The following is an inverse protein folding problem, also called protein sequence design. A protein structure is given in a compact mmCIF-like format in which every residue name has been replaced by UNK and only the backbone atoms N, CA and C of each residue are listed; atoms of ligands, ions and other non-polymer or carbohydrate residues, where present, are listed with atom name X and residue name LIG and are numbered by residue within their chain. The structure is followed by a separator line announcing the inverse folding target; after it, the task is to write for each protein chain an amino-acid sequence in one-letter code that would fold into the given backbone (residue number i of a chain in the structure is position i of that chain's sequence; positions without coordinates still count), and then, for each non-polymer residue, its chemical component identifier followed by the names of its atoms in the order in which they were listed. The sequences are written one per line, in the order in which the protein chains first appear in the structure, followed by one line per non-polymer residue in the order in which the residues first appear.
data_IF_716895930580
#
_entry.id   IF_716895930580
#
_cell.length_a   1.000
_cell.length_b   1.000
_cell.length_c   1.000
_cell.angle_alpha   90.00
_cell.angle_beta   90.00
_cell.angle_gamma   90.00
#
_symmetry.space_group_name_H-M   'P 1'
#
loop_
_entity.id
_entity.type
_entity.pdbx_description
1 polymer ?
#
# COMPACT_ATOMS: atom_id res chain seq x y z
N UNK A 1 -24.54 -24.64 20.41
CA UNK A 1 -25.74 -24.74 19.17
C UNK A 1 -24.05 -24.49 18.22
N UNK A 2 -23.32 -25.02 17.09
CA UNK A 2 -22.05 -24.68 16.32
C UNK A 2 -23.23 -24.34 15.11
N UNK A 3 -22.53 -22.97 14.96
CA UNK A 3 -23.25 -22.52 14.02
C UNK A 3 -22.47 -22.65 12.49
N UNK A 4 -23.26 -23.73 11.96
CA UNK A 4 -22.79 -24.28 10.50
C UNK A 4 -22.16 -23.46 9.23
N UNK A 5 -20.70 -23.85 8.42
CA UNK A 5 -20.12 -23.70 7.78
C UNK A 5 -20.77 -23.51 6.55
N UNK A 6 -22.16 -23.12 7.04
CA UNK A 6 -23.16 -23.15 5.30
C UNK A 6 -23.74 -22.05 4.98
N UNK A 7 -23.39 -20.57 5.53
CA UNK A 7 -24.39 -19.47 5.12
C UNK A 7 -23.53 -18.72 3.99
N UNK A 8 -23.95 -18.32 2.47
CA UNK A 8 -23.20 -17.36 1.59
C UNK A 8 -22.99 -15.94 2.35
N UNK A 9 -21.63 -15.41 2.33
CA UNK A 9 -21.62 -13.85 2.62
C UNK A 9 -22.21 -13.04 1.37
N UNK A 10 -22.62 -12.14 2.18
CA UNK A 10 -23.61 -11.22 1.74
C UNK A 10 -23.34 -9.88 1.51
N UNK A 11 -23.51 -9.82 0.26
CA UNK A 11 -22.58 -8.17 -0.78
C UNK A 11 -23.88 -7.38 -0.60
N UNK A 12 -23.39 -6.45 -0.46
CA UNK A 12 -24.72 -4.99 -0.70
C UNK A 12 -23.93 -4.51 -1.99
N UNK A 13 -24.70 -4.21 -3.07
CA UNK A 13 -24.05 -2.80 -4.19
C UNK A 13 -24.81 -1.71 -4.21
N UNK A 14 -24.08 -0.63 -4.01
CA UNK A 14 -24.90 0.57 -4.43
C UNK A 14 -24.13 1.15 -5.99
N UNK A 15 -24.74 1.69 -6.84
CA UNK A 15 -24.53 2.38 -7.99
C UNK A 15 -25.78 2.83 -9.22
N UNK A 16 -25.69 4.18 -9.34
CA UNK A 16 -26.83 5.07 -10.34
C UNK A 16 -26.97 4.27 -11.60
N UNK A 17 -26.31 3.68 -11.92
CA UNK A 17 -26.61 2.75 -13.08
C UNK A 17 -27.07 1.61 -13.07
N UNK A 18 -28.29 1.50 -13.52
CA UNK A 18 -29.12 0.41 -13.73
C UNK A 18 -28.15 -0.30 -14.62
N UNK A 19 -26.97 0.00 -15.68
CA UNK A 19 -26.55 -1.16 -16.25
C UNK A 19 -25.59 -1.89 -15.17
N UNK A 20 -25.08 -1.35 -14.31
CA UNK A 20 -23.72 -1.78 -13.49
C UNK A 20 -24.85 -2.74 -12.66
N UNK A 21 -25.73 -2.22 -11.95
CA UNK A 21 -26.50 -3.44 -10.95
C UNK A 21 -26.71 -4.52 -11.82
N UNK A 22 -27.35 -4.26 -12.77
CA UNK A 22 -27.48 -5.28 -13.70
C UNK A 22 -26.15 -6.34 -13.74
N UNK A 23 -25.22 -5.79 -13.75
CA UNK A 23 -24.15 -6.42 -13.90
C UNK A 23 -23.69 -7.38 -12.56
N UNK A 24 -23.55 -6.34 -11.70
CA UNK A 24 -23.42 -7.37 -10.65
C UNK A 24 -24.60 -8.40 -10.20
N UNK A 25 -25.85 -8.37 -10.33
CA UNK A 25 -27.07 -9.34 -10.32
C UNK A 25 -26.49 -10.75 -10.97
N UNK A 26 -25.73 -10.40 -11.99
CA UNK A 26 -25.47 -11.39 -13.08
C UNK A 26 -24.33 -11.98 -12.41
N UNK A 27 -23.20 -11.15 -12.35
CA UNK A 27 -22.06 -11.86 -11.64
C UNK A 27 -22.23 -12.77 -10.41
N UNK A 28 -22.67 -12.55 -9.60
CA UNK A 28 -23.42 -13.03 -8.11
C UNK A 28 -24.14 -14.66 -8.54
N UNK A 29 -24.70 -14.60 -9.74
CA UNK A 29 -26.18 -15.23 -10.10
C UNK A 29 -24.89 -16.67 -10.61
N UNK A 30 -23.91 -16.06 -11.31
CA UNK A 30 -22.98 -17.18 -12.11
C UNK A 30 -21.93 -17.61 -11.12
N UNK A 31 -21.80 -17.05 -10.14
CA UNK A 31 -20.20 -17.47 -9.20
C UNK A 31 -21.44 -18.31 -7.84
N UNK A 32 -22.52 -18.22 -7.45
CA UNK A 32 -23.69 -18.05 -6.42
C UNK A 32 -23.74 -19.58 -6.07
N UNK A 33 -23.44 -20.65 -6.62
CA UNK A 33 -23.89 -21.99 -6.80
C UNK A 33 -22.68 -22.62 -7.05
N UNK A 34 -21.76 -22.88 -7.85
CA UNK A 34 -20.94 -23.42 -8.20
C UNK A 34 -19.69 -22.49 -8.46
N UNK A 35 -19.55 -21.30 -7.70
CA UNK A 35 -17.69 -20.36 -7.52
C UNK A 35 -16.71 -21.47 -7.68
N UNK A 36 -15.81 -20.75 -8.44
CA UNK A 36 -14.77 -21.89 -8.37
C UNK A 36 -14.35 -22.35 -6.72
N UNK A 37 -13.45 -23.18 -7.01
CA UNK A 37 -13.36 -24.16 -5.73
C UNK A 37 -12.88 -23.17 -4.70
N UNK A 38 -12.33 -22.30 -4.82
CA UNK A 38 -11.33 -21.10 -4.29
C UNK A 38 -11.65 -20.25 -3.49
N UNK A 39 -12.89 -20.03 -3.75
CA UNK A 39 -13.75 -18.46 -3.09
C UNK A 39 -14.65 -19.18 -2.45
N UNK A 40 -15.31 -18.51 -1.30
CA UNK A 40 -16.31 -19.02 -0.14
C UNK A 40 -17.74 -18.57 -1.27
N UNK A 41 -18.69 -19.36 -0.79
CA UNK A 41 -19.99 -18.89 -1.32
C UNK A 41 -20.28 -17.64 -1.01
N UNK A 42 -20.84 -16.85 -2.15
CA UNK A 42 -21.55 -15.38 -1.87
C UNK A 42 -22.97 -14.94 -2.66
N UNK A 43 -23.36 -14.03 -1.84
CA UNK A 43 -25.02 -13.54 -2.58
C UNK A 43 -24.87 -12.55 -2.50
N UNK A 44 -25.42 -11.56 -3.75
CA UNK A 44 -25.89 -10.32 -3.71
C UNK A 44 -27.27 -10.04 -3.02
N UNK A 45 -27.19 -9.73 -1.56
CA UNK A 45 -28.04 -9.75 -0.87
C UNK A 45 -29.29 -8.52 -1.02
N UNK A 46 -28.80 -7.34 -2.05
CA UNK A 46 -29.74 -6.16 -2.23
C UNK A 46 -28.90 -5.61 -3.41
N UNK A 47 -29.49 -4.55 -3.93
CA UNK A 47 -29.02 -3.63 -4.86
C UNK A 47 -29.49 -2.30 -4.04
N UNK A 48 -28.59 -0.86 -4.25
CA UNK A 48 -29.29 0.51 -4.06
C UNK A 48 -29.00 1.24 -5.01
N UNK A 49 -30.02 2.08 -5.54
CA UNK A 49 -29.55 3.00 -7.02
C UNK A 49 -29.08 4.45 -6.73
N UNK A 50 -28.78 4.94 -5.04
CA UNK A 50 -28.59 6.00 -4.31
C UNK A 50 -27.69 5.61 -3.12
N UNK A 51 -27.06 6.81 -2.73
CA UNK A 51 -26.54 6.83 -1.00
C UNK A 51 -27.65 7.14 -0.13
N UNK A 52 -28.78 7.31 -0.19
CA UNK A 52 -30.16 7.33 0.95
C UNK A 52 -30.32 5.67 0.87
N UNK A 53 -30.78 4.83 -0.35
CA UNK A 53 -30.91 3.89 -0.36
C UNK A 53 -29.99 2.82 0.17
N UNK A 54 -29.04 3.35 -0.09
CA UNK A 54 -27.61 2.56 0.64
C UNK A 54 -27.61 2.24 2.09
N UNK A 55 -27.64 3.16 2.77
CA UNK A 55 -28.15 3.18 4.25
C UNK A 55 -29.00 2.86 4.99
N UNK A 56 -30.01 2.78 4.27
CA UNK A 56 -31.25 2.06 4.61
C UNK A 56 -30.87 0.93 4.34
N UNK A 57 -30.61 0.10 3.29
CA UNK A 57 -30.42 -1.44 2.91
C UNK A 57 -29.22 -1.77 3.81
N UNK A 58 -27.84 -1.32 3.61
CA UNK A 58 -27.42 -1.53 4.89
C UNK A 58 -27.54 -1.91 6.48
N UNK A 59 -28.16 -1.12 6.77
CA UNK A 59 -29.38 -1.39 7.91
C UNK A 59 -30.19 -2.34 7.80
N UNK A 60 -31.24 -2.26 6.92
CA UNK A 60 -32.27 -3.23 6.68
C UNK A 60 -31.62 -4.47 6.91
N UNK A 61 -30.42 -5.26 5.86
CA UNK A 61 -30.56 -6.55 5.00
C UNK A 61 -29.04 -6.76 5.90
N UNK A 62 -28.10 -6.12 6.64
CA UNK A 62 -26.62 -6.55 7.22
C UNK A 62 -25.84 -6.78 6.56
N UNK A 63 -25.52 -6.22 5.60
CA UNK A 63 -24.36 -7.05 4.55
C UNK A 63 -23.13 -7.20 5.40
N UNK A 64 -22.40 -8.37 4.54
CA UNK A 64 -20.54 -8.43 5.02
C UNK A 64 -19.99 -7.52 4.27
N UNK A 65 -20.13 -6.97 3.21
CA UNK A 65 -19.12 -6.59 2.40
C UNK A 65 -20.29 -5.33 1.93
N UNK A 66 -19.73 -4.07 1.60
CA UNK A 66 -20.56 -3.02 0.59
C UNK A 66 -19.59 -2.52 -0.70
N UNK A 67 -19.89 -2.72 -1.55
CA UNK A 67 -19.43 -2.59 -3.09
C UNK A 67 -20.42 -1.16 -3.56
N UNK A 68 -19.10 0.14 -3.23
CA UNK A 68 -20.22 1.20 -3.16
C UNK A 68 -19.82 2.67 -4.47
N UNK A 69 -20.63 2.91 -5.47
CA UNK A 69 -20.02 3.63 -6.13
C UNK A 69 -19.81 5.23 -5.36
N UNK A 70 -18.76 5.76 -5.78
CA UNK A 70 -18.08 7.41 -5.81
C UNK A 70 -19.36 8.43 -6.33
N UNK A 71 -20.07 8.31 -7.54
CA UNK A 71 -20.78 8.76 -7.86
C UNK A 71 -22.36 8.75 -8.03
N UNK A 72 -23.01 9.19 -6.84
CA UNK A 72 -24.49 8.45 -6.79
C UNK A 72 -25.61 10.25 -6.75
N UNK A 73 -26.62 10.20 -7.35
CA UNK A 73 -26.97 11.50 -6.40
C UNK A 73 -27.66 11.47 -5.20
N UNK A 74 -28.70 12.08 -4.59
CA UNK A 74 -29.24 12.77 -3.50
C UNK A 74 -28.15 12.41 -2.55
N UNK A 75 -27.55 11.29 -2.29
CA UNK A 75 -26.18 11.05 -1.27
C UNK A 75 -24.80 10.71 -2.22
N UNK A 76 -23.54 10.94 -2.17
CA UNK A 76 -22.59 10.46 -2.72
C UNK A 76 -21.80 9.26 -2.07
N UNK A 77 -21.24 8.87 -2.90
CA UNK A 77 -20.20 7.80 -1.83
C UNK A 77 -19.08 7.98 -1.09
N UNK A 78 -18.84 8.72 -1.13
CA UNK A 78 -17.80 9.99 -0.04
C UNK A 78 -18.60 9.84 1.11
N UNK A 79 -19.94 10.51 1.02
CA UNK A 79 -21.09 11.32 2.20
C UNK A 79 -21.31 9.96 2.82
N UNK A 80 -21.84 8.51 1.63
CA UNK A 80 -21.87 7.72 2.49
C UNK A 80 -20.99 6.70 3.09
N UNK A 81 -19.75 7.02 3.29
CA UNK A 81 -19.00 6.52 3.45
C UNK A 81 -18.61 7.11 4.95
N UNK A 82 -18.32 8.36 5.05
CA UNK A 82 -18.12 9.08 6.10
C UNK A 82 -19.60 8.55 7.38
N UNK A 83 -20.69 8.05 6.84
CA UNK A 83 -22.01 8.00 7.55
C UNK A 83 -21.72 6.77 7.79
N UNK A 84 -21.66 5.52 7.36
CA UNK A 84 -21.07 4.44 7.80
C UNK A 84 -19.98 4.76 8.87
N UNK A 85 -19.13 5.41 8.80
CA UNK A 85 -17.59 5.56 9.26
C UNK A 85 -17.77 5.43 11.15
N UNK A 86 -19.21 6.38 11.18
CA UNK A 86 -20.01 6.53 12.17
C UNK A 86 -20.78 5.92 13.05
N UNK A 87 -21.68 4.68 12.32
CA UNK A 87 -22.53 4.02 12.26
C UNK A 87 -21.90 2.53 12.43
N UNK A 88 -21.26 1.81 11.24
CA UNK A 88 -20.85 0.84 11.03
C UNK A 88 -19.43 1.04 10.84
N UNK A 89 -18.49 1.33 11.85
CA UNK A 89 -16.72 1.29 11.29
C UNK A 89 -16.27 0.29 10.89
N UNK A 90 -16.89 -1.32 11.55
CA UNK A 90 -16.68 -2.33 10.92
C UNK A 90 -16.65 -2.73 9.38
N UNK A 91 -17.91 -2.55 8.97
CA UNK A 91 -17.88 -3.05 7.68
C UNK A 91 -16.92 -2.44 6.49
N UNK A 92 -16.62 -3.29 5.57
CA UNK A 92 -15.43 -3.43 4.87
C UNK A 92 -16.41 -2.64 3.39
N UNK A 93 -15.84 -1.20 2.98
CA UNK A 93 -16.20 -0.59 2.21
C UNK A 93 -15.71 -1.07 0.20
N UNK A 94 -15.89 -1.43 -0.57
CA UNK A 94 -14.92 -1.54 -1.62
C UNK A 94 -15.73 -0.68 -2.67
N UNK A 95 -14.61 0.63 -2.82
CA UNK A 95 -15.46 1.52 -4.07
C UNK A 95 -15.09 1.05 -5.57
N UNK A 96 -16.29 1.12 -6.24
CA UNK A 96 -16.54 0.88 -7.60
C UNK A 96 -16.03 1.95 -8.34
N UNK A 97 -15.30 2.23 -9.05
CA UNK A 97 -14.90 4.04 -9.72
C UNK A 97 -14.57 3.61 -11.09
N UNK A 98 -15.09 4.80 -12.11
CA UNK A 98 -14.68 4.81 -13.39
C UNK A 98 -12.88 5.18 -13.69
N UNK A 99 -12.60 4.58 -14.33
CA UNK A 99 -10.95 4.75 -14.97
C UNK A 99 -10.79 5.99 -15.54
N UNK A 100 -10.77 7.15 -14.91
CA UNK A 100 -10.86 8.71 -14.99
C UNK A 100 -9.67 9.25 -13.96
N UNK A 101 -8.77 10.46 -14.04
CA UNK A 101 -8.54 11.39 -13.61
C UNK A 101 -8.79 11.73 -12.10
N UNK A 102 -10.43 11.89 -12.48
CA UNK A 102 -11.22 12.29 -11.75
C UNK A 102 -11.52 11.70 -10.61
N UNK A 103 -11.78 10.14 -11.32
CA UNK A 103 -12.02 8.84 -10.18
C UNK A 103 -10.86 8.27 -9.74
N UNK A 104 -9.61 8.62 -9.84
CA UNK A 104 -8.64 7.85 -9.49
C UNK A 104 -8.37 8.99 -8.40
N UNK A 105 -8.64 9.96 -8.14
CA UNK A 105 -8.56 11.54 -6.93
C UNK A 105 -9.64 10.95 -6.02
N UNK A 106 -11.03 11.08 -6.54
CA UNK A 106 -12.16 10.56 -5.48
C UNK A 106 -11.90 8.71 -4.60
N UNK A 107 -11.30 8.06 -5.29
CA UNK A 107 -11.25 6.74 -4.94
C UNK A 107 -9.89 7.01 -3.63
N UNK A 108 -9.05 7.67 -4.31
CA UNK A 108 -7.96 7.77 -2.97
C UNK A 108 -8.38 8.23 -1.74
N UNK A 109 -9.25 9.82 -1.88
CA UNK A 109 -9.86 10.38 -1.05
C UNK A 109 -11.09 9.30 -0.55
N UNK A 110 -11.40 8.39 -0.62
CA UNK A 110 -12.23 7.49 -0.46
C UNK A 110 -11.56 6.62 0.81
N UNK A 111 -10.31 6.23 0.22
CA UNK A 111 -9.22 5.23 0.93
C UNK A 111 -8.60 5.71 2.06
N UNK A 112 -8.55 6.92 2.02
CA UNK A 112 -8.10 7.76 2.98
C UNK A 112 -8.98 8.08 4.41
N UNK A 113 -10.99 8.35 3.67
CA UNK A 113 -11.85 8.06 4.81
C UNK A 113 -12.22 6.58 5.34
N UNK A 114 -11.28 5.52 4.86
CA UNK A 114 -11.71 4.17 5.56
C UNK A 114 -12.32 3.56 4.70
N UNK A 115 -12.44 3.69 3.54
CA UNK A 115 -12.69 2.59 2.00
C UNK A 115 -11.44 1.40 2.62
N UNK A 116 -11.63 0.23 2.23
CA UNK A 116 -11.37 -0.98 2.35
C UNK A 116 -10.19 -1.24 0.93
N UNK A 117 -10.71 -0.79 -0.04
CA UNK A 117 -10.23 -1.38 -1.30
C UNK A 117 -11.05 -0.44 -2.68
N UNK A 118 -10.61 -0.82 -3.84
CA UNK A 118 -11.47 -0.34 -4.95
C UNK A 118 -11.60 -1.51 -6.16
N UNK A 119 -12.51 -0.99 -6.87
CA UNK A 119 -12.40 -1.59 -8.15
C UNK A 119 -12.97 -0.74 -9.24
N UNK A 120 -12.55 -1.21 -10.31
CA UNK A 120 -12.51 -0.13 -12.28
C UNK A 120 -13.81 -1.32 -12.32
N UNK A 121 -14.91 0.21 -12.55
CA UNK A 121 -15.88 -0.23 -13.31
C UNK A 121 -15.62 -0.43 -14.62
N UNK A 122 -16.27 -1.91 -15.21
CA UNK A 122 -15.61 -2.19 -16.48
C UNK A 122 -16.19 -1.61 -17.39
N UNK A 123 -15.63 -1.16 -18.96
CA UNK A 123 -16.63 -1.07 -19.68
C UNK A 123 -17.61 -2.11 -20.82
N UNK A 124 -18.51 -1.92 -20.20
CA UNK A 124 -19.70 -2.31 -20.70
C UNK A 124 -20.31 -2.23 -22.09
N UNK A 125 -19.60 -1.21 -23.07
CA UNK A 125 -20.40 -1.05 -23.99
C UNK A 125 -20.17 -1.51 -25.36
N UNK A 126 -18.81 -2.47 -24.98
CA UNK A 126 -18.21 -3.54 -26.09
C UNK A 126 -18.80 -4.87 -26.01
N UNK A 127 -18.69 -5.53 -25.18
CA UNK A 127 -19.03 -6.96 -24.57
C UNK A 127 -19.07 -7.19 -22.57
N UNK A 128 -20.71 -7.39 -23.02
CA UNK A 128 -20.98 -8.03 -21.45
C UNK A 128 -20.31 -9.00 -21.02
N UNK A 129 -19.95 -9.93 -21.66
CA UNK A 129 -19.00 -11.04 -21.19
C UNK A 129 -17.77 -10.41 -20.53
N UNK A 130 -17.19 -10.18 -21.11
CA UNK A 130 -15.71 -9.28 -20.53
C UNK A 130 -15.88 -8.52 -19.97
N UNK A 131 -16.81 -7.61 -19.44
CA UNK A 131 -17.01 -6.40 -18.54
C UNK A 131 -17.33 -7.82 -17.42
N UNK A 132 -18.05 -8.87 -17.37
CA UNK A 132 -18.65 -9.47 -16.27
C UNK A 132 -17.05 -10.23 -15.99
N UNK A 133 -16.15 -11.13 -16.75
CA UNK A 133 -14.82 -11.37 -16.21
C UNK A 133 -13.97 -10.61 -16.15
N UNK A 134 -13.75 -9.60 -16.49
CA UNK A 134 -13.21 -8.52 -15.62
C UNK A 134 -13.93 -7.87 -13.90
N UNK A 135 -15.03 -7.45 -14.22
CA UNK A 135 -14.98 -7.10 -12.84
C UNK A 135 -14.92 -8.58 -11.81
N UNK A 136 -15.32 -9.70 -12.20
CA UNK A 136 -14.92 -11.45 -11.21
C UNK A 136 -13.66 -10.76 -11.15
N UNK A 137 -12.91 -11.12 -11.95
CA UNK A 137 -10.99 -11.44 -11.42
C UNK A 137 -10.74 -10.38 -10.64
N UNK A 138 -11.50 -8.48 -10.44
CA UNK A 138 -11.16 -7.61 -9.68
C UNK A 138 -11.04 -8.11 -8.26
N UNK A 139 -13.37 -8.01 -8.37
CA UNK A 139 -13.92 -7.77 -7.09
C UNK A 139 -14.06 -9.08 -6.28
N UNK A 140 -14.08 -10.21 -6.52
CA UNK A 140 -14.49 -11.66 -5.56
C UNK A 140 -13.62 -11.75 -4.92
N UNK A 141 -11.81 -11.63 -5.37
CA UNK A 141 -11.00 -12.04 -4.82
C UNK A 141 -10.67 -10.69 -3.50
N UNK A 142 -11.25 -9.81 -3.91
CA UNK A 142 -11.18 -8.48 -2.62
C UNK A 142 -11.86 -8.87 -1.94
N UNK A 143 -13.38 -9.31 -2.02
CA UNK A 143 -14.26 -9.50 -1.04
C UNK A 143 -13.94 -10.48 -0.47
N UNK A 144 -13.41 -11.77 -0.83
CA UNK A 144 -13.14 -13.15 -0.01
C UNK A 144 -11.75 -12.58 0.94
N UNK A 145 -10.92 -11.76 0.73
CA UNK A 145 -9.39 -11.16 1.12
C UNK A 145 -9.77 -10.49 2.55
N UNK A 146 -10.99 -9.47 1.92
CA UNK A 146 -11.49 -8.65 3.03
C UNK A 146 -12.40 -9.54 3.98
N UNK A 147 -13.01 -10.65 4.00
CA UNK A 147 -14.16 -11.31 4.84
C UNK A 147 -13.67 -12.18 5.66
N UNK A 148 -12.69 -12.75 5.03
CA UNK A 148 -11.97 -14.21 5.72
C UNK A 148 -11.50 -14.08 7.48
N UNK A 149 -11.36 -12.81 7.82
CA UNK A 149 -11.38 -12.64 9.21
C UNK A 149 -12.28 -12.20 10.25
N UNK A 150 -13.75 -12.07 9.53
CA UNK A 150 -14.90 -11.34 9.89
C UNK A 150 -15.66 -13.01 10.31
N UNK A 151 -15.62 -14.09 9.95
CA UNK A 151 -16.30 -15.32 10.08
C UNK A 151 -15.47 -15.86 11.43
N UNK A 152 -14.77 -15.77 12.01
CA UNK A 152 -14.28 -15.93 12.95
C UNK A 152 -14.55 -14.98 14.49
N UNK A 153 -16.15 -15.10 14.96
CA UNK A 153 -16.54 -14.25 16.05
C UNK A 153 -15.40 -13.84 17.04
N UNK A 154 -15.97 -12.92 17.55
CA UNK A 154 -15.43 -12.82 19.17
C UNK A 154 -15.17 -13.67 20.08
N UNK A 155 -13.75 -13.83 19.98
CA UNK A 155 -13.50 -15.11 21.11
C UNK A 155 -12.10 -15.23 20.92
N UNK A 156 -11.09 -14.71 21.69
CA UNK A 156 -10.28 -14.96 22.48
C UNK A 156 -8.93 -16.01 21.44
N UNK A 157 -8.25 -14.96 21.25
CA UNK A 157 -6.76 -15.17 21.50
C UNK A 157 -5.56 -13.76 21.01
N UNK A 158 -5.38 -12.57 21.81
CA UNK A 158 -4.50 -11.85 21.73
C UNK A 158 -3.89 -12.07 22.80
N UNK A 159 -2.64 -13.26 22.92
CA UNK A 159 -1.96 -13.42 23.73
C UNK A 159 -1.31 -14.85 23.03
N UNK A 160 -0.13 -14.82 21.46
CA UNK A 160 0.89 -15.03 21.36
C UNK A 160 1.27 -15.04 20.06
N UNK A 161 2.26 -13.83 20.28
CA UNK A 161 3.21 -13.38 19.25
C UNK A 161 3.93 -12.37 19.61
N UNK A 162 4.41 -12.45 20.93
CA UNK A 162 5.54 -11.82 21.60
C UNK A 162 6.89 -13.01 22.22
N UNK A 163 7.40 -13.27 21.47
CA UNK A 163 8.61 -14.16 21.85
C UNK A 163 9.35 -14.93 20.69
N UNK A 164 9.59 -14.53 19.85
CA UNK A 164 11.17 -15.16 19.53
C UNK A 164 11.54 -13.57 18.49
N UNK A 165 12.60 -12.58 19.11
CA UNK A 165 13.44 -12.38 18.95
C UNK A 165 14.54 -13.12 18.97
N UNK A 166 15.17 -13.92 17.90
CA UNK A 166 16.32 -14.53 17.96
C UNK A 166 16.90 -13.56 17.08
N UNK A 167 17.47 -12.97 17.77
CA UNK A 167 18.98 -12.04 17.28
C UNK A 167 20.21 -13.04 16.95
N UNK A 168 19.83 -13.50 15.82
CA UNK A 168 20.91 -14.16 15.17
C UNK A 168 22.00 -13.08 14.24
N UNK A 169 23.58 -13.00 15.25
CA UNK A 169 24.50 -12.23 14.96
C UNK A 169 24.97 -12.08 13.46
N UNK A 170 23.89 -10.47 13.10
CA UNK A 170 24.34 -10.25 11.39
C UNK A 170 25.99 -9.61 11.80
N UNK A 171 26.23 -9.61 10.23
CA UNK A 171 27.32 -8.15 10.35
C UNK A 171 26.73 -6.94 9.69
N UNK A 172 26.64 -5.47 10.87
CA UNK A 172 25.98 -4.69 10.87
C UNK A 172 26.38 -4.02 9.84
N UNK A 173 25.84 -4.28 8.50
CA UNK A 173 26.12 -3.45 7.28
C UNK A 173 25.00 -2.57 7.40
N UNK A 174 25.15 -1.03 7.26
CA UNK A 174 24.23 -0.23 7.50
C UNK A 174 23.22 -0.28 6.25
N UNK A 175 22.32 -0.30 6.45
CA UNK A 175 21.43 -0.01 5.56
C UNK A 175 21.21 1.31 4.52
N UNK A 176 20.68 0.98 3.23
CA UNK A 176 21.51 1.99 2.52
C UNK A 176 20.03 2.44 1.51
N UNK A 177 18.79 1.39 1.34
CA UNK A 177 17.90 1.58 0.57
C UNK A 177 17.10 0.54 1.67
N UNK A 178 15.55 1.44 1.41
CA UNK A 178 13.95 0.65 1.84
C UNK A 178 13.63 0.54 0.73
N UNK A 179 12.92 -0.67 0.81
CA UNK A 179 12.08 -1.30 -0.34
C UNK A 179 10.81 -1.71 -0.11
N UNK A 180 9.54 -1.36 -0.92
CA UNK A 180 7.84 -1.30 0.55
C UNK A 180 7.32 -2.08 -0.59
N UNK A 181 6.72 -3.19 -0.49
CA UNK A 181 5.64 -3.74 -1.36
C UNK A 181 4.53 -3.64 -0.48
N UNK A 182 3.20 -3.68 -1.53
CA UNK A 182 2.18 -3.56 -0.73
C UNK A 182 0.89 -3.42 -2.21
N UNK A 183 -0.11 -4.27 -1.31
CA UNK A 183 -1.47 -4.15 -2.90
C UNK A 183 -2.95 -3.55 -1.88
N UNK A 184 -3.38 -4.41 -1.90
CA UNK A 184 -5.12 -4.10 -1.21
C UNK A 184 -4.85 -3.48 0.24
N UNK A 185 -5.49 -2.51 0.47
CA UNK A 185 -5.19 -1.14 1.50
C UNK A 185 -3.95 -0.77 2.42
N UNK A 186 -2.93 -0.87 0.92
CA UNK A 186 -1.66 -0.40 0.68
C UNK A 186 -1.52 1.79 0.89
N UNK A 187 -2.45 2.04 0.05
CA UNK A 187 -2.94 3.09 -0.14
C UNK A 187 -2.96 3.88 1.39
N UNK A 188 -4.03 3.41 2.13
CA UNK A 188 -4.47 3.89 3.69
C UNK A 188 -3.55 3.27 4.60
N UNK A 189 -2.40 2.27 3.97
CA UNK A 189 -1.43 2.44 5.34
C UNK A 189 0.14 2.90 4.86
N UNK A 190 -0.15 3.68 3.64
CA UNK A 190 1.36 4.68 3.45
C UNK A 190 0.86 5.95 3.98
N UNK A 191 -0.14 6.59 3.89
CA UNK A 191 -1.07 7.46 4.13
C UNK A 191 -0.89 7.76 6.18
N UNK A 192 -0.89 6.19 6.72
CA UNK A 192 -0.56 6.23 7.92
C UNK A 192 0.65 6.14 8.55
N UNK A 193 1.65 5.76 7.46
CA UNK A 193 3.02 5.16 7.82
C UNK A 193 4.11 6.26 7.40
N UNK A 194 3.97 6.40 6.72
CA UNK A 194 4.91 7.66 5.77
C UNK A 194 5.35 8.79 6.78
N UNK A 195 4.25 9.73 6.96
CA UNK A 195 4.45 10.82 7.63
C UNK A 195 4.85 11.06 8.89
N UNK A 196 5.33 9.98 9.16
CA UNK A 196 5.71 9.48 10.78
C UNK A 196 7.19 8.82 10.35
N UNK A 197 7.67 9.37 9.06
CA UNK A 197 9.23 9.46 8.83
C UNK A 197 9.84 11.42 8.85
N UNK A 198 11.32 11.28 9.47
CA UNK A 198 11.61 12.52 9.17
C UNK A 198 11.60 13.51 7.99
N UNK A 199 12.00 14.20 7.26
CA UNK A 199 12.71 14.85 5.85
C UNK A 199 13.92 14.43 6.56
N UNK A 200 15.08 13.61 7.22
CA UNK A 200 16.11 13.60 7.67
C UNK A 200 16.36 12.28 7.31
N UNK A 201 15.33 11.31 6.81
CA UNK A 201 15.46 10.19 6.72
C UNK A 201 16.53 9.46 5.75
N UNK A 202 17.35 8.63 6.19
CA UNK A 202 19.00 9.16 5.58
C UNK A 202 19.18 8.11 4.38
N UNK A 203 18.29 7.51 4.02
CA UNK A 203 18.01 6.34 2.94
C UNK A 203 17.14 6.64 1.52
N UNK A 204 16.99 6.55 0.53
CA UNK A 204 16.24 6.49 -0.76
C UNK A 204 15.18 5.41 -0.13
N UNK A 205 13.61 5.71 0.00
CA UNK A 205 12.57 4.54 -0.21
C UNK A 205 12.21 4.13 -1.51
N UNK A 206 11.88 3.16 -2.26
CA UNK A 206 11.32 3.12 -3.05
C UNK A 206 9.98 1.91 -2.98
N UNK A 207 8.73 2.13 -3.76
CA UNK A 207 7.64 1.47 -3.33
C UNK A 207 6.81 1.22 -4.08
N UNK A 208 6.55 -0.25 -4.29
CA UNK A 208 5.67 -0.59 -5.18
C UNK A 208 4.47 -1.21 -4.87
N UNK A 209 3.19 -0.47 -5.19
CA UNK A 209 1.89 -0.09 -4.71
C UNK A 209 1.01 -1.10 -6.03
N UNK A 210 0.60 -1.72 -6.04
CA UNK A 210 -0.64 -2.83 -7.35
C UNK A 210 -1.16 -1.99 -7.54
N UNK A 211 -1.04 -0.64 -8.13
CA UNK A 211 -2.40 0.12 -8.43
C UNK A 211 -2.38 0.40 -10.45
N UNK A 212 -3.34 0.89 -10.85
CA UNK A 212 -2.91 1.24 -12.23
C UNK A 212 -2.41 2.29 -12.64
N UNK A 213 -2.15 2.81 -13.88
CA UNK A 213 -1.11 3.98 -14.38
C UNK A 213 -1.77 5.50 -13.68
N UNK A 214 -3.25 5.28 -14.00
CA UNK A 214 -3.86 6.63 -13.20
C UNK A 214 -3.98 6.90 -12.18
N UNK A 215 -3.45 5.70 -11.10
CA UNK A 215 -4.33 6.12 -9.89
C UNK A 215 -2.24 6.42 -8.92
N UNK A 216 -1.01 5.20 -9.86
CA UNK A 216 -0.44 5.99 -9.14
C UNK A 216 0.21 7.47 -9.13
N UNK A 217 -0.12 8.11 -10.13
CA UNK A 217 0.12 9.72 -10.06
C UNK A 217 -0.06 10.19 -8.82
N UNK A 218 -1.76 9.89 -8.87
CA UNK A 218 -2.25 10.94 -7.93
C UNK A 218 -1.98 10.20 -6.68
N UNK A 219 -1.64 9.30 -6.36
CA UNK A 219 -1.30 8.49 -5.07
C UNK A 219 0.12 8.95 -4.53
N UNK A 220 1.55 9.29 -5.61
CA UNK A 220 2.47 10.05 -4.76
C UNK A 220 2.13 11.94 -4.59
N UNK A 221 1.58 12.20 -5.16
CA UNK A 221 0.95 13.90 -5.41
C UNK A 221 0.28 13.99 -4.05
N UNK A 222 -0.46 13.02 -3.48
CA UNK A 222 -1.37 12.98 -2.21
C UNK A 222 -0.18 12.64 -0.93
N UNK A 223 0.19 11.55 -1.27
CA UNK A 223 1.76 11.27 0.05
C UNK A 223 2.55 12.42 -0.20
N UNK A 224 2.87 12.95 -1.20
CA UNK A 224 3.97 14.24 -0.70
C UNK A 224 3.42 15.51 -0.12
N UNK A 225 2.11 15.88 -0.63
CA UNK A 225 1.33 17.04 0.56
C UNK A 225 1.46 16.67 1.82
N UNK A 226 1.43 14.80 2.63
CA UNK A 226 1.19 14.67 3.77
C UNK A 226 2.19 14.34 4.19
N UNK A 227 3.55 14.06 3.90
CA UNK A 227 4.96 13.48 4.32
C UNK A 227 6.27 14.76 4.20
N UNK A 228 6.90 14.65 5.39
CA UNK A 228 8.08 15.56 5.54
C UNK A 228 8.99 14.87 4.11
N UNK A 229 9.17 13.91 3.88
CA UNK A 229 10.05 13.38 2.56
C UNK A 229 9.42 13.59 1.41
N UNK A 230 10.05 14.12 0.67
CA UNK A 230 9.29 14.34 -0.61
C UNK A 230 9.15 12.88 -1.79
N UNK A 231 8.08 13.13 -1.49
CA UNK A 231 7.07 11.74 -2.56
C UNK A 231 6.75 12.09 -3.81
N UNK A 232 7.32 11.16 -4.80
CA UNK A 232 6.89 11.45 -6.35
C UNK A 232 6.94 9.83 -7.24
N UNK A 233 6.30 9.75 -7.91
CA UNK A 233 5.98 8.76 -9.28
C UNK A 233 7.75 8.65 -9.60
N UNK A 234 8.01 7.62 -10.03
CA UNK A 234 8.99 7.02 -10.31
C UNK A 234 9.40 7.31 -12.16
N UNK A 235 10.13 8.16 -12.82
CA UNK A 235 10.55 7.98 -14.20
C UNK A 235 11.85 7.09 -14.30
N UNK A 236 11.64 7.07 -15.73
CA UNK A 236 13.06 5.74 -16.09
C UNK A 236 14.23 6.72 -16.22
N UNK A 237 15.11 6.31 -15.31
CA UNK A 237 16.51 6.96 -15.43
C UNK A 237 16.98 7.90 -14.06
N UNK A 238 15.56 8.01 -13.32
CA UNK A 238 15.65 8.73 -12.37
C UNK A 238 16.40 8.82 -11.28
N UNK A 239 17.41 9.58 -10.27
CA UNK A 239 18.58 9.03 -9.73
C UNK A 239 17.99 8.91 -8.51
N UNK A 240 18.25 7.71 -7.47
CA UNK A 240 17.89 7.59 -6.48
C UNK A 240 18.52 7.81 -5.49
N UNK A 241 17.96 9.03 -4.63
CA UNK A 241 18.51 9.90 -3.55
C UNK A 241 18.12 9.48 -2.57
N UNK A 242 18.66 9.87 -1.06
CA UNK A 242 18.29 9.74 -0.02
C UNK A 242 17.13 10.92 0.11
N UNK A 243 15.94 11.04 1.18
CA UNK A 243 14.94 11.61 1.61
C UNK A 243 13.80 11.66 0.76
N UNK A 244 14.00 11.01 -0.48
CA UNK A 244 13.32 10.94 -1.31
C UNK A 244 12.44 9.33 -1.35
N UNK A 245 11.23 9.66 -1.41
CA UNK A 245 10.12 8.62 -1.91
C UNK A 245 9.43 7.78 -3.33
N UNK A 246 9.95 6.82 -3.79
CA UNK A 246 10.06 6.41 -5.01
C UNK A 246 8.55 5.55 -5.01
N UNK A 247 7.51 6.04 -6.17
CA UNK A 247 6.50 5.11 -6.20
C UNK A 247 6.58 4.66 -7.78
N UNK A 248 6.52 3.35 -7.68
CA UNK A 248 6.37 2.67 -8.98
C UNK A 248 5.47 3.18 -10.00
N UNK A 249 5.14 4.07 -11.15
CA UNK A 249 4.20 3.95 -11.83
C UNK A 249 3.32 2.63 -12.06
N UNK A 250 1.71 2.63 -12.11
CA UNK A 250 1.38 1.74 -12.84
C UNK A 250 1.06 1.15 -14.04
N UNK A 251 1.08 -0.22 -14.33
CA UNK A 251 1.64 -0.72 -15.89
C UNK A 251 3.24 -0.43 -16.01
N UNK A 252 4.14 -0.45 -15.28
CA UNK A 252 5.62 -0.62 -15.36
C UNK A 252 5.79 -1.52 -14.37
N UNK A 253 7.09 -2.35 -14.48
CA UNK A 253 7.66 -2.50 -13.24
C UNK A 253 8.88 -1.73 -12.89
N UNK A 254 9.54 -1.80 -11.80
CA UNK A 254 10.63 -0.49 -11.52
C UNK A 254 11.33 -1.60 -10.78
N UNK A 255 12.32 -1.54 -11.24
CA UNK A 255 13.67 -1.85 -10.70
C UNK A 255 15.08 -0.92 -10.21
N UNK A 256 15.99 -1.36 -9.23
CA UNK A 256 17.03 -0.89 -8.94
C UNK A 256 18.03 -0.96 -9.77
N UNK A 257 19.11 -0.05 -10.59
CA UNK A 257 20.06 -0.54 -11.44
C UNK A 257 21.30 0.71 -11.25
N UNK A 258 22.51 0.22 -11.73
CA UNK A 258 23.30 1.37 -11.97
C UNK A 258 23.79 1.49 -13.07
N UNK A 259 24.14 3.16 -13.20
CA UNK A 259 24.22 3.64 -14.60
C UNK A 259 25.58 2.73 -14.95
N UNK A 260 25.67 2.52 -16.29
CA UNK A 260 26.92 1.70 -16.65
C UNK A 260 27.22 3.07 -17.63
N UNK A 261 28.45 3.79 -16.89
CA UNK A 261 29.25 4.70 -18.06
C UNK A 261 30.57 3.73 -18.27
N UNK A 262 30.77 3.94 -19.88
CA UNK A 262 31.31 3.46 -21.05
C UNK A 262 32.32 3.00 -21.11
N UNK A 263 32.86 2.09 -21.49
CA UNK A 263 34.23 1.62 -21.51
C UNK A 263 35.41 1.48 -20.40
N UNK A 264 35.45 1.11 -19.02
CA UNK A 264 36.58 0.54 -18.58
C UNK A 264 36.51 0.60 -17.32
N UNK A 265 36.36 -0.72 -16.38
CA UNK A 265 37.32 -1.20 -15.09
C UNK A 265 36.23 -1.10 -13.79
N UNK A 266 35.83 -2.04 -13.21
CA UNK A 266 35.30 -2.19 -12.24
C UNK A 266 34.11 -1.92 -11.71
N UNK A 267 32.97 -2.65 -11.80
CA UNK A 267 31.52 -2.54 -11.83
C UNK A 267 31.18 -3.20 -10.35
N UNK A 268 32.16 -3.63 -9.35
CA UNK A 268 31.95 -3.97 -7.86
C UNK A 268 32.43 -3.33 -6.87
N UNK A 269 32.55 -2.10 -6.83
CA UNK A 269 33.16 -1.14 -5.48
C UNK A 269 31.81 -0.03 -5.52
N UNK A 270 30.93 0.53 -6.37
CA UNK A 270 29.68 1.40 -6.11
C UNK A 270 28.76 1.06 -5.54
N UNK A 271 29.04 0.86 -3.99
CA UNK A 271 27.96 0.74 -2.96
C UNK A 271 26.44 1.47 -3.37
N UNK A 272 25.69 1.78 -4.39
CA UNK A 272 24.55 2.36 -4.15
C UNK A 272 25.38 3.90 -5.04
N UNK A 273 26.12 3.81 -5.04
CA UNK A 273 26.60 5.74 -5.80
C UNK A 273 26.40 5.01 -6.85
N UNK A 274 24.70 6.03 -7.21
CA UNK A 274 24.60 6.17 -8.78
C UNK A 274 23.74 5.11 -9.20
N UNK A 275 22.85 4.48 -8.08
CA UNK A 275 21.39 3.93 -8.41
C UNK A 275 20.50 4.93 -9.16
N UNK A 276 20.05 3.94 -10.06
CA UNK A 276 18.94 4.73 -11.04
C UNK A 276 17.86 3.95 -11.02
N UNK A 277 16.57 4.46 -11.24
CA UNK A 277 15.23 3.77 -11.55
C UNK A 277 15.61 3.31 -12.62
N UNK A 278 15.07 2.07 -13.04
CA UNK A 278 14.96 1.36 -14.06
C UNK A 278 13.58 0.85 -14.41
N UNK A 279 12.50 1.27 -15.50
CA UNK A 279 11.04 1.19 -15.73
C UNK A 279 11.52 -0.09 -16.44
N UNK A 280 10.19 -1.22 -17.14
CA UNK A 280 10.27 -1.61 -18.16
C UNK A 280 9.04 -2.67 -18.51
N UNK A 281 8.53 -3.00 -19.26
CA UNK A 281 7.37 -3.40 -19.38
C UNK A 281 7.09 -4.90 -20.05
N UNK A 282 7.94 -5.73 -19.07
CA UNK A 282 8.22 -7.26 -19.21
C UNK A 282 6.71 -7.50 -18.95
N UNK A 283 6.08 -8.80 -19.35
CA UNK A 283 5.09 -9.58 -18.86
C UNK A 283 5.13 -9.39 -17.57
N UNK A 284 3.48 -9.18 -16.82
CA UNK A 284 3.38 -9.43 -15.37
C UNK A 284 4.03 -10.50 -14.77
N UNK A 285 4.62 -10.49 -13.64
CA UNK A 285 4.65 -11.29 -12.83
C UNK A 285 3.84 -11.80 -11.81
N UNK A 286 3.70 -13.02 -11.42
CA UNK A 286 2.63 -13.29 -10.06
C UNK A 286 0.93 -12.80 -10.53
N UNK A 287 0.69 -12.07 -11.68
CA UNK A 287 -0.08 -11.36 -12.57
C UNK A 287 -0.39 -9.84 -12.17
N UNK A 288 0.52 -9.61 -12.03
CA UNK A 288 0.93 -7.97 -11.26
C UNK A 288 1.89 -7.23 -12.16
N UNK A 289 1.40 -6.07 -12.45
CA UNK A 289 2.79 -5.05 -13.13
C UNK A 289 2.00 -3.06 -12.32
N UNK A 290 3.27 -2.64 -11.96
CA UNK A 290 4.34 -3.41 -11.53
C UNK A 290 3.90 -4.56 -10.30
N UNK A 291 5.66 -5.12 -10.12
CA UNK A 291 5.31 -6.55 -9.57
C UNK A 291 6.60 -5.90 -8.04
N UNK A 292 6.13 -6.69 -6.93
CA UNK A 292 7.50 -6.04 -5.53
C UNK A 292 8.15 -6.80 -6.17
N UNK A 293 8.19 -8.34 -6.72
CA UNK A 293 9.06 -9.33 -7.12
C UNK A 293 10.33 -8.97 -7.50
N UNK A 294 10.18 -7.56 -8.70
CA UNK A 294 11.08 -7.06 -9.34
C UNK A 294 12.23 -6.05 -8.93
N UNK A 295 11.27 -5.26 -8.08
CA UNK A 295 11.62 -4.06 -7.10
C UNK A 295 12.60 -4.88 -5.82
N UNK A 296 12.59 -6.06 -5.41
CA UNK A 296 13.11 -6.23 -4.18
C UNK A 296 14.25 -7.07 -4.90
N UNK A 297 14.35 -7.94 -5.79
CA UNK A 297 14.97 -8.74 -6.48
C UNK A 297 16.48 -7.99 -7.17
N UNK A 298 15.57 -6.82 -7.59
CA UNK A 298 16.94 -5.85 -8.14
C UNK A 298 17.56 -5.12 -6.86
N UNK A 299 17.04 -4.79 -6.16
CA UNK A 299 17.62 -4.23 -4.50
C UNK A 299 18.46 -5.58 -3.86
N UNK A 300 17.67 -6.59 -3.74
CA UNK A 300 19.00 -7.23 -3.24
C UNK A 300 20.31 -8.08 -3.94
N UNK A 301 19.90 -7.79 -5.30
CA UNK A 301 21.59 -7.78 -6.10
C UNK A 301 22.49 -6.79 -6.43
N UNK A 302 21.78 -5.46 -6.08
CA UNK A 302 22.73 -4.31 -5.95
C UNK A 302 23.06 -4.21 -4.66
N UNK A 303 21.80 -3.95 -3.83
CA UNK A 303 22.61 -3.65 -2.14
C UNK A 303 23.51 -4.71 -1.23
N UNK A 304 22.97 -5.78 -1.83
CA UNK A 304 22.95 -7.39 -0.51
C UNK A 304 22.71 -6.86 0.35
N UNK A 305 23.46 -6.98 1.69
CA UNK A 305 23.22 -6.58 2.92
C UNK A 305 22.52 -4.96 3.81
N UNK A 306 23.12 -4.47 2.62
CA UNK A 306 22.42 -3.13 2.67
C UNK A 306 20.77 -2.82 2.35
N UNK A 307 20.38 -3.80 1.53
CA UNK A 307 18.58 -3.70 1.15
C UNK A 307 17.93 -4.17 2.76
N UNK A 308 16.78 -3.39 2.53
CA UNK A 308 15.84 -3.28 4.01
C UNK A 308 14.54 -3.51 2.92
N UNK A 309 14.15 -4.56 2.75
CA UNK A 309 12.85 -5.25 2.26
C UNK A 309 11.44 -4.69 3.40
N UNK A 310 10.63 -4.25 3.13
CA UNK A 310 9.14 -3.94 3.86
C UNK A 310 7.92 -4.69 3.39
N UNK A 311 7.30 -5.69 3.83
CA UNK A 311 6.20 -6.63 3.00
C UNK A 311 5.31 -6.31 3.71
N UNK A 312 3.94 -5.21 3.15
CA UNK A 312 3.01 -4.68 3.77
C UNK A 312 1.60 -5.01 3.13
N UNK A 313 0.39 -5.09 4.00
CA UNK A 313 -0.80 -5.57 3.27
C UNK A 313 -1.52 -5.53 2.42
N UNK A 314 -1.74 -6.79 1.34
CA UNK A 314 -2.03 -7.15 0.71
C UNK A 314 -2.57 -8.57 0.12
N UNK A 315 -3.10 -9.12 -0.67
CA UNK A 315 -3.65 -10.20 -1.23
C UNK A 315 -2.38 -10.68 -2.00
N UNK A 316 -2.22 -12.05 -2.18
CA UNK A 316 -1.42 -12.73 -2.99
C UNK A 316 -0.27 -13.10 -2.42
N UNK A 317 1.02 -13.55 -3.19
CA UNK A 317 2.05 -14.07 -3.01
C UNK A 317 3.42 -12.90 -3.13
N UNK A 318 3.46 -12.18 -4.20
CA UNK A 318 3.62 -10.97 -5.17
C UNK A 318 4.60 -10.54 -3.99
N UNK A 319 6.05 -10.22 -4.33
CA UNK A 319 7.13 -10.38 -3.63
C UNK A 319 8.29 -11.20 -2.48
N UNK A 320 6.74 -12.42 -1.86
CA UNK A 320 7.66 -13.16 -1.62
C UNK A 320 9.25 -13.65 -2.25
N UNK A 321 9.00 -14.22 -3.19
CA UNK A 321 10.67 -14.41 -3.77
C UNK A 321 11.59 -13.38 -4.15
N UNK A 322 11.48 -12.23 -4.28
CA UNK A 322 12.07 -11.03 -3.76
C UNK A 322 12.25 -11.03 -2.23
N UNK A 323 11.63 -10.71 -1.19
CA UNK A 323 11.95 -10.90 0.37
C UNK A 323 12.58 -12.05 0.15
N UNK A 324 12.28 -13.43 -0.07
CA UNK A 324 13.99 -14.41 -0.14
C UNK A 324 15.24 -13.87 -0.24
N UNK A 325 14.99 -13.56 -1.86
CA UNK A 325 16.34 -12.90 -2.55
C UNK A 325 17.44 -11.76 -1.52
N UNK A 326 16.18 -10.81 -0.60
CA UNK A 326 17.04 -9.85 -0.14
C UNK A 326 17.25 -10.64 1.53
N UNK A 327 16.58 -11.60 2.13
CA UNK A 327 17.30 -12.67 3.32
C UNK A 327 18.76 -12.99 2.92
N UNK A 328 19.05 -13.59 1.51
CA UNK A 328 19.78 -14.45 1.25
C UNK A 328 20.93 -13.73 1.22
N UNK A 329 20.58 -12.36 0.59
CA UNK A 329 21.44 -11.54 -0.01
C UNK A 329 22.10 -11.03 1.64
N UNK A 330 21.49 -11.24 2.58
CA UNK A 330 22.03 -10.85 4.23
C UNK A 330 21.09 -9.51 4.26
N UNK A 331 20.33 -8.71 3.55
CA UNK A 331 19.52 -7.56 3.87
C UNK A 331 18.42 -8.32 5.18
N UNK A 332 17.98 -6.78 5.26
CA UNK A 332 16.98 -6.74 6.66
C UNK A 332 15.51 -7.40 5.58
N UNK A 333 14.64 -8.15 6.09
CA UNK A 333 12.71 -8.11 5.90
C UNK A 333 11.74 -8.49 6.95
N UNK A 334 11.28 -7.00 6.96
CA UNK A 334 10.25 -6.62 7.72
C UNK A 334 8.77 -7.32 6.93
N UNK A 335 7.94 -7.41 7.93
CA UNK A 335 6.58 -7.46 7.19
C UNK A 335 5.30 -6.55 8.44
N UNK A 336 4.22 -6.47 8.02
CA UNK A 336 3.60 -5.74 8.59
C UNK A 336 2.51 -7.06 9.16
N UNK A 337 1.94 -6.62 10.74
CA UNK A 337 0.97 -7.89 11.27
C UNK A 337 0.18 -8.27 10.79
N UNK A 338 -0.96 -9.40 11.52
CA UNK A 338 -2.03 -9.85 10.84
C UNK A 338 -2.94 -8.87 11.45
N UNK A 339 -2.90 -8.20 12.72
CA UNK A 339 -3.84 -7.29 13.34
C UNK A 339 -3.93 -6.29 12.83
N UNK A 340 -2.89 -5.55 12.32
CA UNK A 340 -3.39 -3.74 11.16
C UNK A 340 -3.21 -4.07 9.61
N UNK A 341 -3.21 -5.57 9.37
CA UNK A 341 -3.35 -5.69 7.75
C UNK A 341 -5.21 -5.64 7.66
N UNK A 342 -5.18 -4.93 6.35
CA UNK A 342 -6.80 -4.85 5.55
C UNK A 342 -7.13 -6.29 5.12
N UNK A 343 -5.20 -7.27 4.62
CA UNK A 343 -5.31 -8.02 4.00
C UNK A 343 -4.20 -8.86 4.53
N UNK A 344 -4.00 -9.76 5.26
CA UNK A 344 -2.99 -10.78 5.44
C UNK A 344 -2.84 -11.88 4.43
N UNK A 345 -2.31 -11.55 3.78
CA UNK A 345 -1.94 -12.16 2.35
C UNK A 345 -0.21 -12.17 1.98
N UNK A 346 0.39 -10.86 1.04
CA UNK A 346 1.67 -10.82 0.88
C UNK A 346 2.43 -10.77 2.56
N UNK A 347 1.98 -10.19 3.41
CA UNK A 347 2.93 -10.20 4.54
C UNK A 347 2.67 -11.32 5.11
N UNK A 348 2.07 -12.15 5.33
CA UNK A 348 1.71 -13.71 5.92
C UNK A 348 2.38 -14.34 5.17
N UNK A 349 2.56 -14.40 3.47
CA UNK A 349 3.53 -15.15 2.57
C UNK A 349 4.96 -15.29 3.59
N UNK A 350 5.32 -14.27 3.55
CA UNK A 350 6.84 -13.66 4.19
C UNK A 350 6.55 -13.81 5.51
N UNK A 351 6.03 -13.87 6.73
CA UNK A 351 5.97 -14.19 7.33
C UNK A 351 6.03 -15.80 8.11
N UNK A 352 5.02 -17.15 7.25
CA UNK A 352 4.96 -18.05 7.43
C UNK A 352 6.80 -19.23 6.48
N UNK A 353 7.19 -18.15 5.71
CA UNK A 353 8.57 -18.40 5.22
C UNK A 353 9.52 -18.40 5.98
N UNK A 354 9.20 -17.91 7.85
CA UNK A 354 10.45 -17.70 8.57
C UNK A 354 11.30 -16.58 8.40
N UNK A 355 11.39 -16.10 7.16
CA UNK A 355 12.24 -14.89 6.43
C UNK A 355 12.06 -13.76 6.92
N UNK A 356 11.24 -13.62 7.68
CA UNK A 356 11.15 -12.07 8.51
C UNK A 356 11.90 -12.04 9.72
N UNK A 357 12.60 -11.02 9.95
CA UNK A 357 13.39 -9.72 11.11
C UNK A 357 12.39 -9.75 11.77
N UNK A 358 11.43 -9.04 11.65
CA UNK A 358 10.16 -8.76 12.79
C UNK A 358 9.00 -8.66 11.83
N UNK A 359 8.01 -8.97 12.67
CA UNK A 359 6.93 -8.60 12.02
C UNK A 359 6.22 -7.70 13.02
N UNK A 360 5.35 -6.31 12.61
CA UNK A 360 5.13 -5.17 13.23
C UNK A 360 3.89 -4.69 13.14
N UNK A 361 3.13 -4.05 13.98
CA UNK A 361 1.96 -3.39 13.94
C UNK A 361 2.11 -2.65 12.59
N UNK A 362 1.22 -1.80 12.07
CA UNK A 362 1.20 -0.85 11.21
C UNK A 362 1.28 0.40 12.17
N UNK A 363 1.23 0.78 13.62
CA UNK A 363 2.13 2.20 14.18
C UNK A 363 3.13 1.54 13.88
N UNK A 364 4.01 0.66 14.57
CA UNK A 364 5.67 0.59 15.35
C UNK A 364 6.23 0.28 13.79
N UNK A 365 5.90 0.29 12.50
CA UNK A 365 6.77 0.21 11.10
C UNK A 365 7.60 1.36 11.15
N UNK A 366 7.42 2.25 10.71
CA UNK A 366 7.66 3.86 11.23
C UNK A 366 9.04 4.19 11.98
N UNK A 367 8.52 3.44 13.31
CA UNK A 367 9.57 3.80 14.50
C UNK A 367 10.90 2.52 14.34
N UNK A 368 10.28 1.19 13.72
CA UNK A 368 11.47 0.10 13.28
C UNK A 368 12.45 0.80 12.19
N UNK A 369 11.37 1.25 10.93
CA UNK A 369 12.48 1.75 10.02
C UNK A 369 13.69 3.12 10.45
N UNK A 370 12.71 4.12 11.49
CA UNK A 370 14.03 5.12 12.14
C UNK A 370 15.32 3.94 13.10
N UNK A 371 14.96 3.34 13.57
CA UNK A 371 16.10 2.38 14.36
C UNK A 371 16.73 2.17 13.39
N UNK A 372 16.62 1.27 12.41
CA UNK A 372 17.53 0.64 11.31
C UNK A 372 18.38 1.14 10.08
N UNK A 373 17.41 2.39 10.25
CA UNK A 373 18.28 2.93 9.01
C UNK A 373 19.51 3.81 9.69
N UNK A 374 19.28 3.80 10.72
CA UNK A 374 20.59 5.26 11.87
C UNK A 374 21.03 4.20 12.55
N UNK A 375 20.45 2.98 12.60
CA UNK A 375 22.14 1.64 13.52
C UNK A 375 23.07 1.67 12.35
N UNK A 376 24.59 2.11 13.08
CA UNK A 376 26.02 1.58 12.07
C UNK A 376 25.97 3.12 11.58
N UNK A 377 25.28 4.05 11.69
CA UNK A 377 25.44 5.59 10.79
C UNK A 377 26.29 6.58 12.22
N UNK A 378 27.34 7.25 12.16
CA UNK A 378 27.67 8.30 12.38
C UNK A 378 26.88 9.21 12.77
N UNK A 379 26.23 9.61 14.33
CA UNK A 379 25.11 10.85 14.43
C UNK A 379 25.95 12.15 14.63
N UNK A 380 24.93 12.69 12.76
CA UNK A 380 25.27 13.75 12.69
C UNK A 380 24.55 14.70 13.31
N UNK A 381 25.33 15.25 14.01
CA UNK A 381 25.04 16.21 15.12
C UNK A 381 24.40 16.96 14.35
N UNK A 382 23.51 17.89 14.65
CA UNK A 382 22.45 18.92 14.27
C UNK A 382 23.58 20.18 14.17
N UNK A 383 23.91 21.34 13.13
CA UNK A 383 24.98 22.42 13.16
C UNK A 383 24.56 23.49 14.81
N UNK A 384 25.45 23.87 15.40
CA UNK A 384 24.98 24.25 16.15
C UNK A 384 24.64 25.46 16.02
N UNK A 385 23.54 26.25 16.38
CA UNK A 385 22.76 27.13 15.91
C UNK A 385 23.82 28.53 16.55
N UNK A 386 24.35 29.02 15.48
CA UNK A 386 25.26 30.14 15.68
C UNK A 386 24.83 31.37 16.27
N UNK A 387 24.92 31.66 17.40
CA UNK A 387 24.93 32.47 18.42
C UNK A 387 24.97 33.79 17.91
N UNK A 388 23.95 34.43 17.04
CA UNK A 388 23.79 35.46 16.82
C UNK A 388 24.10 36.45 17.93
N UNK A 389 25.69 37.09 18.58
CA UNK A 389 25.89 38.01 19.44
C UNK A 389 25.56 39.60 18.57
N UNK A 390 24.65 39.76 19.32
CA UNK A 390 24.30 41.66 19.35
C UNK A 390 25.58 42.17 19.44
N UNK A 391 25.83 42.34 18.01
CA UNK A 391 26.46 43.89 18.06
C UNK A 391 25.54 44.96 18.20
N UNK A 392 26.27 46.02 19.54
CA UNK A 392 25.53 46.79 20.11
C UNK A 392 25.65 47.69 19.20
N UNK A 393 24.73 48.49 18.79
CA UNK A 393 24.36 49.98 18.31
C UNK A 393 25.35 50.95 18.97
N UNK A 394 26.44 51.51 18.46
CA UNK A 394 27.19 52.69 18.84
C UNK A 394 27.17 53.80 17.63
N UNK A 395 26.22 54.86 17.71
CA UNK A 395 25.97 56.10 17.31
C UNK A 395 25.34 56.80 18.30
N UNK A 396 27.34 57.76 18.82
CA UNK A 396 26.93 58.92 19.49
C UNK A 396 28.23 59.23 19.27
N UNK A 397 28.73 60.46 18.76
CA UNK A 397 28.42 61.71 19.19
C UNK A 397 29.81 62.73 19.35
N UNK A 398 30.46 63.17 18.05
CA UNK A 398 31.80 63.65 17.93
C UNK A 398 31.20 65.18 18.28
N UNK A 399 30.85 66.03 19.55
CA UNK A 399 31.04 67.00 19.29
C UNK A 399 32.00 67.84 20.38
N UNK A 400 33.03 68.98 20.20
CA UNK A 400 33.48 69.51 20.84
C UNK A 400 34.57 69.11 21.85
N UNK A 401 35.97 69.98 21.43
CA UNK A 401 37.02 70.86 22.09
C UNK A 401 38.07 69.64 22.87
N UNK A 402 39.42 69.81 22.11
CA UNK A 402 40.31 70.90 22.37
C UNK A 402 41.76 70.21 21.56
#
# INVERSE_FOLDING_TARGET
MGISSEQPLRVLAADDSAVMREIMRKLFEMHGEDGPSSLPRMELCGTAQDGVECLEAVGRLGPDVLVLDLEMPRLNGLDVLDRLRDVNPGLPVIMCSSYTERGARSTLEALARGAADYVMKPNAQRDLTAALQSLAQQLLPKIAALTKGRRRTVGENAAQAAQSAATTGRKDSPIEVVVIGLSTGGPSALEQMLPRLPSSFPVPVLIVQHMPKLFTGALAERLDKCCALRVRQAYDGDAIVPGTVWLAPGDSHMEVAVRRMGFGIDDVSLQGRGARVKLHQREPLNHCRPSVDYLFHSAARLYGAGALALMMTGMGADGLGGARAVHEAGGVVLAQDEATSAVWGMPGRVADAGIANAVLPLGAIAGELKQRVNAGRPTRLAPAEHAVSPAGSRREAMHDLL
#
